data_IF_157381633800
#
_entry.id   IF_157381633800
#
_cell.length_a   1.000
_cell.length_b   1.000
_cell.length_c   1.000
_cell.angle_alpha   90.00
_cell.angle_beta   90.00
_cell.angle_gamma   90.00
#
_symmetry.space_group_name_H-M   'P 1'
#
loop_
_entity.id
_entity.type
_entity.pdbx_description
1 polymer ?
#
# COMPACT_ATOMS: atom_id res chain seq x y z
N UNK A 1 30.86 64.66 -14.99
CA UNK A 1 30.69 63.11 -15.64
C UNK A 1 31.36 62.14 -14.60
N UNK A 2 30.91 61.33 -14.14
CA UNK A 2 31.52 60.28 -13.20
C UNK A 2 30.41 59.20 -13.34
N UNK A 3 31.37 58.29 -13.68
CA UNK A 3 30.97 57.21 -13.64
C UNK A 3 30.21 56.38 -12.73
N UNK A 4 28.71 55.62 -12.88
CA UNK A 4 28.67 54.33 -12.30
C UNK A 4 27.41 53.43 -12.43
N UNK A 5 27.52 52.72 -13.38
CA UNK A 5 26.78 51.14 -13.76
C UNK A 5 26.01 50.32 -12.17
N UNK A 6 24.62 50.39 -11.72
CA UNK A 6 24.53 49.65 -10.52
C UNK A 6 23.87 48.75 -11.67
N UNK A 7 24.53 47.53 -11.34
CA UNK A 7 24.11 46.23 -11.63
C UNK A 7 23.01 45.68 -10.65
N UNK A 8 21.52 45.44 -10.66
CA UNK A 8 21.01 44.78 -9.60
C UNK A 8 20.92 42.87 -9.91
N UNK A 9 21.60 42.64 -8.78
CA UNK A 9 21.40 41.26 -8.45
C UNK A 9 20.07 40.81 -8.08
N UNK A 10 19.20 40.58 -8.71
CA UNK A 10 17.72 39.35 -8.33
C UNK A 10 18.36 38.34 -7.85
N UNK A 11 18.22 38.78 -6.25
CA UNK A 11 18.23 37.36 -5.75
C UNK A 11 17.34 36.35 -6.08
N UNK A 12 18.01 34.99 -6.49
CA UNK A 12 17.58 33.61 -6.77
C UNK A 12 17.02 33.12 -5.53
N UNK A 13 15.75 33.22 -4.79
CA UNK A 13 15.34 32.69 -3.42
C UNK A 13 15.18 30.98 -4.29
N UNK A 14 16.40 29.98 -3.88
CA UNK A 14 16.35 28.52 -4.02
C UNK A 14 15.33 27.95 -2.25
N UNK A 15 13.74 27.53 -2.72
CA UNK A 15 13.21 27.05 -1.59
C UNK A 15 13.49 25.67 -2.22
N UNK A 16 14.40 25.24 -0.96
CA UNK A 16 14.17 23.98 -0.91
C UNK A 16 12.91 23.51 -0.51
N UNK A 17 12.19 22.85 -1.04
CA UNK A 17 11.39 21.91 -0.65
C UNK A 17 11.96 20.57 -0.31
N UNK A 18 11.94 20.46 1.25
CA UNK A 18 12.28 18.88 1.40
C UNK A 18 11.00 18.00 1.48
N UNK A 19 11.35 16.98 0.44
CA UNK A 19 10.95 16.31 0.01
C UNK A 19 10.66 15.15 0.74
N UNK A 20 10.11 15.25 1.81
CA UNK A 20 9.20 13.57 2.93
C UNK A 20 8.91 12.75 1.72
N UNK A 21 9.54 11.97 1.57
CA UNK A 21 9.27 10.56 0.44
C UNK A 21 8.53 9.75 1.13
N UNK A 22 7.06 10.28 1.12
CA UNK A 22 6.05 9.61 2.27
C UNK A 22 5.75 8.54 0.45
N UNK A 23 5.72 7.05 1.43
CA UNK A 23 5.22 6.39 0.35
C UNK A 23 3.85 6.48 -0.44
N UNK A 24 3.96 7.44 -1.80
CA UNK A 24 2.78 7.44 -2.81
C UNK A 24 2.02 6.52 -2.19
N UNK A 25 0.37 6.73 -1.88
CA UNK A 25 -0.38 5.79 -2.36
C UNK A 25 -0.48 5.23 -3.82
N UNK A 26 -0.88 3.95 -3.22
CA UNK A 26 -1.15 2.78 -4.86
C UNK A 26 -2.84 2.98 -5.33
N UNK A 27 -3.72 3.84 -4.56
CA UNK A 27 -5.09 4.07 -4.97
C UNK A 27 -4.77 5.03 -5.93
N UNK A 28 -5.60 4.22 -7.22
CA UNK A 28 -5.58 5.02 -8.20
C UNK A 28 -7.38 5.60 -8.40
N UNK A 29 -7.83 6.85 -8.84
CA UNK A 29 -9.29 7.02 -9.45
C UNK A 29 -9.32 6.02 -11.07
N UNK A 30 -10.42 5.15 -11.26
CA UNK A 30 -11.27 3.95 -12.21
C UNK A 30 -12.62 4.51 -12.06
N UNK A 31 -13.24 4.77 -13.35
CA UNK A 31 -14.36 5.44 -13.55
C UNK A 31 -15.54 5.05 -12.57
N UNK A 32 -15.74 4.32 -12.06
CA UNK A 32 -16.63 3.08 -11.24
C UNK A 32 -15.76 3.52 -9.43
N UNK A 33 -14.68 3.63 -9.16
CA UNK A 33 -14.38 3.16 -7.87
C UNK A 33 -12.73 3.52 -7.96
N UNK A 34 -12.13 4.04 -6.49
CA UNK A 34 -10.68 3.76 -6.38
C UNK A 34 -10.56 2.21 -6.38
N UNK A 35 -9.11 2.25 -6.67
CA UNK A 35 -9.01 0.87 -6.50
C UNK A 35 -6.74 0.42 -6.69
N UNK A 36 -6.51 -0.86 -6.67
CA UNK A 36 -4.96 -0.81 -6.56
C UNK A 36 -4.45 -0.66 -8.10
N UNK A 37 -3.31 0.13 -8.06
CA UNK A 37 -2.54 0.24 -9.42
C UNK A 37 -1.87 -1.15 -9.81
N UNK A 38 -1.90 -2.06 -8.66
CA UNK A 38 -0.75 -3.54 -9.21
C UNK A 38 -2.15 -4.14 -9.23
N UNK A 39 -3.50 -3.75 -9.21
CA UNK A 39 -4.82 -4.77 -9.66
C UNK A 39 -5.42 -3.94 -10.79
N UNK A 40 -4.90 -2.93 -11.58
CA UNK A 40 -5.29 -1.92 -12.50
C UNK A 40 -6.33 -2.62 -13.71
N UNK A 41 -5.82 -4.31 -14.11
CA UNK A 41 -6.21 -4.74 -15.63
C UNK A 41 -7.94 -5.30 -14.93
N UNK A 42 -7.93 -5.25 -13.36
CA UNK A 42 -9.41 -5.81 -13.10
C UNK A 42 -10.04 -4.67 -12.98
N UNK A 43 -9.57 -3.67 -12.85
CA UNK A 43 -10.60 -2.03 -12.16
C UNK A 43 -11.01 -1.64 -13.99
N UNK A 44 -9.97 -1.61 -14.98
CA UNK A 44 -10.22 -0.72 -15.88
C UNK A 44 -11.02 -1.73 -16.93
N UNK A 45 -11.39 -3.15 -16.39
CA UNK A 45 -12.01 -3.65 -17.13
C UNK A 45 -13.67 -4.09 -16.86
N UNK A 46 -13.69 -3.35 -15.58
CA UNK A 46 -14.94 -3.56 -14.63
C UNK A 46 -14.94 -4.99 -14.03
N UNK A 47 -13.88 -5.37 -14.00
CA UNK A 47 -14.40 -7.07 -13.57
C UNK A 47 -14.52 -7.67 -12.33
N UNK A 48 -15.29 -6.41 -11.11
CA UNK A 48 -15.45 -7.16 -10.03
C UNK A 48 -15.93 -8.36 -9.36
N UNK A 49 -16.46 -9.25 -10.05
CA UNK A 49 -16.85 -10.45 -10.01
C UNK A 49 -15.48 -11.44 -9.43
N UNK A 50 -14.33 -10.79 -10.15
CA UNK A 50 -13.01 -11.40 -9.73
C UNK A 50 -12.75 -11.17 -8.82
N UNK A 51 -13.28 -10.06 -7.94
CA UNK A 51 -13.33 -10.18 -6.11
C UNK A 51 -14.54 -10.84 -5.75
N UNK A 52 -15.42 -9.92 -5.93
CA UNK A 52 -16.86 -9.96 -5.28
C UNK A 52 -17.73 -11.49 -5.10
N UNK A 53 -17.36 -12.05 -6.61
CA UNK A 53 -18.14 -12.82 -6.78
C UNK A 53 -19.68 -12.26 -8.16
N UNK A 54 -21.08 -12.42 -7.28
CA UNK A 54 -22.56 -12.08 -7.59
C UNK A 54 -22.69 -10.73 -7.18
N UNK A 55 -22.23 -10.67 -5.80
CA UNK A 55 -22.69 -9.32 -4.68
C UNK A 55 -21.57 -8.35 -4.83
N UNK A 56 -21.74 -7.23 -5.31
CA UNK A 56 -20.52 -6.35 -5.14
C UNK A 56 -20.54 -5.58 -3.86
N UNK A 57 -21.35 -6.17 -3.11
CA UNK A 57 -21.49 -5.25 -1.75
C UNK A 57 -20.43 -5.50 -0.71
N UNK A 58 -20.18 -5.02 -0.13
CA UNK A 58 -19.48 -5.47 1.35
C UNK A 58 -17.96 -6.26 0.83
N UNK A 59 -17.29 -7.00 1.70
CA UNK A 59 -16.14 -7.37 1.85
C UNK A 59 -15.98 -8.66 0.78
N UNK A 60 -15.05 -9.01 -0.30
CA UNK A 60 -14.80 -10.25 -0.78
C UNK A 60 -14.24 -11.42 0.15
N UNK A 61 -15.08 -12.53 -0.24
CA UNK A 61 -14.27 -14.19 0.40
C UNK A 61 -12.90 -14.07 0.10
N UNK A 62 -12.29 -14.46 1.66
CA UNK A 62 -10.88 -14.40 1.36
C UNK A 62 -10.58 -15.72 0.40
N UNK A 63 -11.03 -16.50 0.25
CA UNK A 63 -11.05 -17.63 -0.17
C UNK A 63 -10.95 -16.86 -1.88
N UNK A 64 -11.02 -15.81 -2.68
CA UNK A 64 -11.24 -15.19 -4.03
C UNK A 64 -9.12 -14.67 -3.89
N UNK A 65 -9.18 -13.92 -2.83
CA UNK A 65 -7.66 -13.99 -2.86
C UNK A 65 -6.62 -14.90 -3.29
N UNK A 66 -7.07 -16.02 -2.56
CA UNK A 66 -6.21 -17.58 -2.58
C UNK A 66 -6.29 -18.18 -4.19
N UNK A 67 -7.23 -17.47 -5.22
CA UNK A 67 -7.26 -18.05 -6.77
C UNK A 67 -5.94 -17.44 -7.24
N UNK A 68 -5.23 -16.61 -7.00
CA UNK A 68 -4.04 -15.53 -7.60
C UNK A 68 -2.90 -15.85 -6.44
N UNK A 69 -3.42 -15.79 -5.35
CA UNK A 69 -2.39 -15.42 -4.22
C UNK A 69 -2.51 -16.66 -3.43
N UNK A 70 -1.14 -17.70 -3.41
CA UNK A 70 -1.17 -18.81 -2.95
C UNK A 70 -0.61 -18.18 -0.77
N UNK A 71 -1.35 -18.52 0.10
CA UNK A 71 -0.76 -17.88 1.22
C UNK A 71 0.68 -18.68 1.69
N UNK A 72 0.91 -19.93 1.38
CA UNK A 72 1.67 -20.81 1.90
C UNK A 72 3.36 -20.13 1.52
N UNK A 73 2.75 -19.62 0.01
CA UNK A 73 4.32 -18.84 -0.47
C UNK A 73 4.13 -17.54 -0.40
N UNK A 74 3.08 -17.18 0.51
CA UNK A 74 3.27 -15.47 0.75
C UNK A 74 3.90 -15.36 2.36
N UNK A 75 3.93 -16.55 2.98
CA UNK A 75 3.76 -16.39 4.68
C UNK A 75 5.41 -17.10 4.34
N UNK A 76 6.10 -18.29 3.37
CA UNK A 76 7.22 -18.30 3.16
C UNK A 76 8.02 -17.06 2.76
N UNK A 77 7.67 -16.06 1.49
CA UNK A 77 7.90 -15.23 0.76
C UNK A 77 8.49 -13.70 2.17
N UNK A 78 7.63 -13.90 3.22
CA UNK A 78 7.70 -12.80 4.51
C UNK A 78 8.00 -13.22 5.64
N UNK A 79 8.99 -14.34 5.58
CA UNK A 79 10.05 -15.06 7.19
C UNK A 79 10.72 -13.74 7.11
N UNK A 80 10.42 -13.87 8.78
CA UNK A 80 11.22 -12.96 9.41
C UNK A 80 12.85 -13.62 9.99
N UNK A 81 13.54 -12.72 10.45
CA UNK A 81 15.18 -13.29 10.94
C UNK A 81 15.52 -12.36 11.66
N UNK A 82 16.50 -12.73 12.85
CA UNK A 82 16.93 -12.26 14.06
C UNK A 82 15.49 -11.57 14.90
N UNK A 83 16.00 -10.66 15.49
CA UNK A 83 15.02 -10.54 16.68
C UNK A 83 13.53 -10.01 15.93
N UNK A 84 13.48 -9.88 14.60
CA UNK A 84 12.16 -9.91 14.22
C UNK A 84 11.25 -11.48 13.74
N UNK A 85 11.79 -12.58 13.89
CA UNK A 85 11.43 -14.00 13.63
C UNK A 85 10.09 -14.11 13.78
N UNK A 86 9.15 -13.17 14.64
CA UNK A 86 8.02 -13.76 15.44
C UNK A 86 7.18 -12.54 14.37
N UNK A 87 7.42 -11.73 13.70
CA UNK A 87 6.66 -10.49 13.17
C UNK A 87 6.60 -10.71 11.61
N UNK A 88 6.21 -12.24 11.31
CA UNK A 88 5.92 -12.57 10.34
C UNK A 88 4.03 -12.44 9.74
N UNK A 89 4.14 -10.97 8.94
CA UNK A 89 2.59 -10.66 8.84
C UNK A 89 1.81 -11.70 8.02
N UNK A 90 2.27 -12.80 7.53
CA UNK A 90 1.38 -13.91 6.86
C UNK A 90 1.46 -15.29 7.64
N UNK A 91 2.13 -15.21 8.50
CA UNK A 91 2.30 -16.32 9.32
C UNK A 91 2.36 -16.09 11.10
N UNK A 92 1.57 -15.17 11.40
CA UNK A 92 1.66 -14.29 12.86
C UNK A 92 1.53 -15.37 13.75
N UNK A 93 2.01 -14.98 15.03
CA UNK A 93 2.07 -15.65 16.43
C UNK A 93 0.69 -15.99 16.96
N UNK A 94 -0.56 -14.79 16.81
CA UNK A 94 -1.63 -14.86 17.05
C UNK A 94 -2.64 -15.63 16.51
N UNK A 95 -2.68 -16.27 15.52
CA UNK A 95 -3.86 -16.16 14.15
C UNK A 95 -2.89 -16.91 13.35
N UNK A 96 -1.66 -17.47 13.26
CA UNK A 96 -1.23 -18.10 12.07
C UNK A 96 -1.78 -17.35 10.53
N UNK A 97 -1.57 -18.47 10.02
CA UNK A 97 -1.93 -18.13 8.35
C UNK A 97 -3.48 -17.62 8.06
N UNK A 98 -4.24 -17.91 9.17
CA UNK A 98 -5.52 -17.83 8.80
C UNK A 98 -6.36 -16.45 9.18
N UNK A 99 -5.85 -15.37 8.95
CA UNK A 99 -5.93 -13.61 9.27
C UNK A 99 -6.82 -13.74 7.87
N UNK A 100 -8.28 -12.93 7.52
CA UNK A 100 -8.45 -12.66 6.56
C UNK A 100 -7.74 -11.60 6.00
N UNK A 101 -7.39 -11.80 4.55
CA UNK A 101 -6.35 -10.86 3.97
C UNK A 101 -7.26 -9.60 3.70
N UNK A 102 -8.55 -9.45 3.93
CA UNK A 102 -9.34 -7.81 3.72
C UNK A 102 -8.74 -7.61 5.27
N UNK A 103 -8.08 -7.64 6.34
CA UNK A 103 -7.91 -7.48 7.54
C UNK A 103 -6.71 -6.70 7.78
N UNK A 104 -5.60 -6.65 6.65
CA UNK A 104 -4.69 -5.52 6.37
C UNK A 104 -4.69 -4.77 5.17
N UNK A 105 -5.27 -5.83 4.41
CA UNK A 105 -5.54 -5.24 2.99
C UNK A 105 -6.21 -4.45 2.02
N UNK A 106 -6.64 -3.00 1.98
CA UNK A 106 -7.88 -2.37 1.58
C UNK A 106 -7.13 -2.99 0.25
N UNK A 107 -8.60 -2.67 -0.93
CA UNK A 107 -8.54 -2.22 -2.14
C UNK A 107 -9.16 -1.22 -2.72
N UNK A 108 -10.15 -0.67 -1.99
CA UNK A 108 -10.64 0.54 -2.65
C UNK A 108 -10.55 1.66 -1.39
N UNK A 109 -9.50 1.72 -0.50
CA UNK A 109 -9.23 2.12 0.32
C UNK A 109 -7.94 1.89 1.32
N UNK A 110 -7.18 3.19 1.68
CA UNK A 110 -5.88 2.42 2.60
C UNK A 110 -6.36 2.04 3.61
N UNK A 111 -5.72 0.69 4.08
CA UNK A 111 -5.59 0.12 5.07
C UNK A 111 -4.10 0.07 5.88
N UNK A 112 -3.70 -0.10 7.23
CA UNK A 112 -3.04 -0.52 7.60
C UNK A 112 -3.18 -1.98 8.72
N UNK A 113 -1.79 -2.14 8.28
CA UNK A 113 -1.53 -3.65 9.02
C UNK A 113 -2.43 -4.04 10.27
N UNK A 114 -3.23 -5.27 10.43
CA UNK A 114 -3.85 -5.36 11.89
C UNK A 114 -2.69 -5.38 12.88
N UNK A 115 -1.63 -5.72 12.72
CA UNK A 115 -0.71 -5.84 13.58
C UNK A 115 -0.15 -4.37 14.46
N UNK A 116 -0.64 -3.55 13.49
CA UNK A 116 -0.28 -1.79 13.99
C UNK A 116 -1.16 -1.41 15.11
N UNK A 117 -2.37 -2.14 15.18
CA UNK A 117 -2.51 -1.51 16.33
C UNK A 117 -2.34 -1.81 17.80
N UNK A 118 -1.41 -2.62 18.15
CA UNK A 118 -0.84 -3.31 19.32
C UNK A 118 0.55 -3.25 19.36
N UNK A 119 1.62 -2.76 17.92
CA UNK A 119 2.55 -3.31 17.99
C UNK A 119 3.55 -2.41 16.63
N UNK A 120 4.51 -1.79 16.80
CA UNK A 120 5.28 -0.90 15.63
C UNK A 120 5.91 -1.60 15.12
N UNK A 121 5.79 -2.55 14.78
CA UNK A 121 6.37 -3.52 13.30
C UNK A 121 6.82 -2.40 12.19
N UNK A 122 7.52 -2.86 11.78
CA UNK A 122 7.79 -2.07 10.27
C UNK A 122 7.56 -3.31 8.74
N UNK A 123 6.86 -2.83 8.14
CA UNK A 123 6.55 -3.73 7.23
C UNK A 123 6.72 -2.98 5.54
N UNK A 124 8.27 -2.87 5.61
CA UNK A 124 8.61 -1.73 4.11
C UNK A 124 8.04 -2.20 2.56
N UNK A 125 7.61 -3.47 2.73
CA UNK A 125 6.86 -4.01 1.19
C UNK A 125 5.43 -3.82 1.30
N UNK A 126 4.61 -3.30 2.42
CA UNK A 126 3.36 -3.57 2.58
C UNK A 126 3.34 -2.49 1.79
N UNK A 127 2.19 -2.51 0.54
CA UNK A 127 1.34 -1.72 -0.15
C UNK A 127 0.50 -0.61 0.39
N UNK A 128 0.43 0.49 0.73
CA UNK A 128 -0.61 1.37 1.02
C UNK A 128 -1.54 1.95 0.17
#
# INVERSE_FOLDING_TARGET
MKNALIYSMSALSLCVTSLAVTAESTLKEYDQMTGRSYHEQLHSKNNCKACHGSEVSGYPADNTCHKCHNPDKLAQKTVRSGDEVHQNPHDNLHYGKDVPCTECHGEHIEKQPLCADCHTFKYPNHKK
#
